data_IF_853273860878
#
_entry.id   IF_853273860878
#
_cell.length_a   1.000
_cell.length_b   1.000
_cell.length_c   1.000
_cell.angle_alpha   90.00
_cell.angle_beta   90.00
_cell.angle_gamma   90.00
#
_symmetry.space_group_name_H-M   'P 1'
#
loop_
_entity.id
_entity.type
_entity.pdbx_description
1 polymer ?
#
# COMPACT_ATOMS: atom_id res chain seq x y z
N UNK A 1 -7.55 -18.89 -4.86
CA UNK A 1 -7.96 -17.04 -4.55
C UNK A 1 -8.93 -16.53 -3.65
N UNK A 2 -8.75 -16.22 -2.66
CA UNK A 2 -9.70 -15.85 -1.92
C UNK A 2 -10.55 -14.51 -1.77
N UNK A 3 -12.23 -14.84 -1.65
CA UNK A 3 -12.93 -13.67 -1.93
C UNK A 3 -13.27 -13.21 -0.29
N UNK A 4 -13.34 -12.04 -0.73
CA UNK A 4 -13.73 -11.28 0.68
C UNK A 4 -14.75 -9.86 0.43
N UNK A 5 -15.88 -10.44 0.96
CA UNK A 5 -17.03 -9.68 0.84
C UNK A 5 -16.99 -8.13 1.91
N UNK A 6 -16.02 -8.39 2.78
CA UNK A 6 -15.70 -6.89 3.58
C UNK A 6 -14.44 -6.22 2.32
N UNK A 7 -15.09 -4.85 2.85
CA UNK A 7 -14.20 -3.56 2.23
C UNK A 7 -12.76 -3.86 2.12
N UNK A 8 -11.91 -3.23 1.52
CA UNK A 8 -10.25 -3.05 1.91
C UNK A 8 -9.86 -2.56 3.74
N UNK A 9 -8.97 -3.16 4.05
CA UNK A 9 -8.28 -2.52 4.97
C UNK A 9 -6.78 -2.50 5.24
N UNK A 10 -6.15 -1.37 5.93
CA UNK A 10 -5.03 -0.76 5.73
C UNK A 10 -4.21 -2.43 5.97
N UNK A 11 -3.01 -2.39 5.78
CA UNK A 11 -2.03 -3.43 5.27
C UNK A 11 -2.41 -4.66 4.27
N UNK A 12 -3.47 -4.53 3.60
CA UNK A 12 -4.13 -5.39 3.00
C UNK A 12 -3.46 -5.54 1.66
N UNK A 13 -3.52 -6.17 0.81
CA UNK A 13 -2.87 -6.61 -0.75
C UNK A 13 -4.33 -7.04 -0.80
N UNK A 14 -4.65 -6.07 -2.47
CA UNK A 14 -5.80 -6.27 -3.77
C UNK A 14 -5.15 -6.02 -4.86
N UNK A 15 -5.71 -7.11 -5.32
CA UNK A 15 -5.67 -6.26 -6.74
C UNK A 15 -6.71 -5.11 -7.38
N UNK A 16 -6.03 -3.87 -7.81
CA UNK A 16 -6.88 -3.06 -8.63
C UNK A 16 -6.56 -2.31 -9.67
N UNK A 17 -7.16 -1.84 -9.83
CA UNK A 17 -7.11 -1.52 -11.47
C UNK A 17 -6.91 0.13 -11.64
N UNK A 18 -5.66 0.28 -11.63
CA UNK A 18 -4.91 1.78 -11.87
C UNK A 18 -5.17 2.11 -13.47
N UNK A 19 -5.94 2.02 -14.39
CA UNK A 19 -6.26 2.87 -15.33
C UNK A 19 -6.11 1.87 -16.40
N UNK A 20 -6.14 2.64 -17.48
CA UNK A 20 -5.48 1.72 -18.91
C UNK A 20 -3.89 2.77 -19.17
N UNK A 21 -3.29 1.81 -20.05
CA UNK A 21 -1.91 2.20 -20.60
C UNK A 21 -2.11 3.61 -21.21
N UNK A 22 -2.89 3.88 -21.59
CA UNK A 22 -3.25 5.08 -22.66
C UNK A 22 -3.42 6.23 -21.91
N UNK A 23 -3.34 6.17 -20.70
CA UNK A 23 -3.71 7.42 -19.41
C UNK A 23 -2.57 7.32 -18.99
N UNK A 24 -1.51 5.86 -19.36
CA UNK A 24 -0.48 6.66 -18.38
C UNK A 24 0.70 7.27 -19.17
N UNK A 25 1.15 8.50 -18.72
CA UNK A 25 2.24 9.16 -19.12
C UNK A 25 3.36 9.45 -18.64
N UNK A 26 4.61 8.55 -18.99
CA UNK A 26 5.72 8.47 -18.17
C UNK A 26 6.32 7.39 -17.57
N UNK A 27 7.45 6.67 -17.08
CA UNK A 27 7.91 5.97 -17.10
C UNK A 27 7.78 5.59 -14.97
N UNK A 28 7.71 6.34 -14.42
CA UNK A 28 6.89 6.45 -12.97
C UNK A 28 5.69 6.05 -12.67
N UNK A 29 4.58 5.55 -13.80
CA UNK A 29 3.24 5.53 -13.39
C UNK A 29 2.91 4.53 -13.82
N UNK A 30 2.47 3.78 -13.05
CA UNK A 30 2.00 2.42 -12.83
C UNK A 30 0.42 2.41 -13.05
N UNK A 31 -0.07 1.47 -14.06
CA UNK A 31 -1.34 1.24 -14.87
C UNK A 31 -1.78 -0.42 -14.94
N UNK A 32 -2.85 -0.05 -15.07
CA UNK A 32 -3.33 -1.91 -15.70
C UNK A 32 -3.53 -2.43 -14.03
N UNK A 33 -3.80 -3.71 -14.39
CA UNK A 33 -4.21 -4.36 -12.71
C UNK A 33 -3.37 -5.14 -12.19
N UNK A 34 -2.85 -4.47 -11.27
CA UNK A 34 -1.66 -4.72 -10.11
C UNK A 34 -2.46 -5.04 -8.99
N UNK A 35 -1.11 -5.82 -8.20
CA UNK A 35 -1.66 -5.52 -6.79
C UNK A 35 -1.19 -4.62 -6.00
N UNK A 36 -1.96 -4.31 -4.99
CA UNK A 36 -1.65 -3.02 -4.45
C UNK A 36 -1.60 -3.07 -2.72
N UNK A 37 -0.96 -2.33 -1.91
CA UNK A 37 -0.77 -2.27 -0.50
C UNK A 37 -2.10 -1.33 -0.14
N UNK A 38 -3.10 -1.41 0.70
CA UNK A 38 -4.00 -0.54 1.22
C UNK A 38 -3.09 0.39 2.28
N UNK A 39 -3.19 1.30 2.40
CA UNK A 39 -1.97 2.13 3.21
C UNK A 39 -3.30 3.07 4.33
N UNK A 40 -4.10 3.93 3.38
CA UNK A 40 -4.91 4.54 4.39
C UNK A 40 -6.09 3.87 5.70
N UNK A 41 -6.11 5.06 6.70
CA UNK A 41 -7.27 4.35 7.79
C UNK A 41 -8.23 4.06 7.03
N UNK A 42 -8.71 2.91 8.27
CA UNK A 42 -10.38 2.66 7.30
C UNK A 42 -11.18 3.52 8.08
N UNK A 43 -11.16 4.17 8.48
CA UNK A 43 -12.62 5.41 9.46
C UNK A 43 -12.55 6.14 8.00
N UNK A 44 -11.00 6.65 7.65
CA UNK A 44 -10.90 7.72 6.20
C UNK A 44 -11.77 7.29 5.01
N UNK A 45 -11.65 5.73 4.91
CA UNK A 45 -11.31 5.40 3.65
C UNK A 45 -12.96 4.88 3.60
N UNK A 46 -13.80 4.58 4.77
CA UNK A 46 -15.28 4.30 4.59
C UNK A 46 -15.75 5.38 4.60
N UNK A 47 -15.44 6.39 5.21
CA UNK A 47 -16.21 7.90 4.82
C UNK A 47 -15.91 8.59 3.34
N UNK A 48 -14.50 8.65 2.90
CA UNK A 48 -14.42 8.93 1.26
C UNK A 48 -15.03 8.24 0.46
N UNK A 49 -15.08 6.62 -0.12
CA UNK A 49 -14.93 5.86 -0.76
C UNK A 49 -13.50 5.67 -1.84
N UNK A 50 -12.74 5.83 -1.17
CA UNK A 50 -11.23 6.29 -1.31
C UNK A 50 -9.84 5.46 -0.90
N UNK A 51 -8.88 5.09 -1.37
CA UNK A 51 -7.79 4.49 -0.51
C UNK A 51 -6.47 4.80 -0.87
N UNK A 52 -6.13 5.15 -0.05
CA UNK A 52 -4.43 5.41 -0.20
C UNK A 52 -3.56 4.14 -0.68
N UNK A 53 -3.06 3.64 -1.50
CA UNK A 53 -2.30 2.60 -1.85
C UNK A 53 -0.57 2.77 -2.57
N UNK A 54 -0.12 1.47 -2.11
CA UNK A 54 1.49 1.63 -3.13
C UNK A 54 1.01 0.29 -3.96
N UNK A 55 1.64 0.93 -5.08
CA UNK A 55 1.20 -0.14 -6.42
C UNK A 55 2.54 -0.77 -6.10
N UNK A 56 2.46 -2.78 -6.51
CA UNK A 56 3.68 -3.29 -6.17
C UNK A 56 3.74 -4.21 -8.01
N UNK A 57 5.46 -4.04 -8.03
CA UNK A 57 5.44 -4.27 -9.20
C UNK A 57 6.61 -5.81 -9.40
N UNK A 58 6.11 -6.55 -11.01
CA UNK A 58 7.32 -7.61 -10.60
C UNK A 58 8.14 -7.84 -11.34
N UNK A 59 8.49 -6.27 -11.93
CA UNK A 59 9.86 -5.93 -12.67
C UNK A 59 10.83 -5.74 -11.81
N UNK A 60 12.11 -6.67 -11.80
CA UNK A 60 13.49 -6.13 -11.16
C UNK A 60 14.16 -4.93 -11.14
N UNK A 61 14.10 -4.25 -10.44
CA UNK A 61 14.91 -3.31 -9.92
C UNK A 61 15.95 -3.38 -10.08
N UNK A 62 17.44 -2.89 -10.80
CA UNK A 62 18.55 -3.16 -10.26
C UNK A 62 18.85 -2.14 -9.18
N UNK A 63 17.95 -1.57 -8.78
CA UNK A 63 18.28 -0.30 -7.94
C UNK A 63 18.20 -1.22 -6.48
N UNK A 64 18.65 -0.98 -5.10
CA UNK A 64 18.16 -1.10 -4.33
C UNK A 64 18.14 0.27 -3.27
N UNK A 65 16.20 0.43 -3.51
CA UNK A 65 16.32 1.74 -3.22
C UNK A 65 15.29 1.90 -1.74
N UNK A 66 16.00 2.77 -0.86
CA UNK A 66 15.19 2.79 0.52
C UNK A 66 13.45 2.69 0.64
N UNK A 67 13.14 3.51 -0.80
CA UNK A 67 11.73 3.44 -0.74
C UNK A 67 11.08 1.76 -1.78
N UNK A 68 11.73 1.36 -1.55
CA UNK A 68 11.32 -0.35 -2.64
C UNK A 68 11.24 -1.25 -0.98
N UNK A 69 10.01 -2.11 -0.92
CA UNK A 69 9.95 -3.32 0.43
C UNK A 69 9.45 -4.54 -1.35
N UNK A 70 10.68 -5.05 -0.90
CA UNK A 70 10.48 -6.61 -0.94
C UNK A 70 9.92 -7.40 -0.97
N UNK A 71 8.84 -8.27 -1.45
CA UNK A 71 7.80 -8.86 -1.01
C UNK A 71 7.70 -10.48 -1.92
N UNK A 72 8.76 -11.51 -0.78
CA UNK A 72 8.53 -12.92 -1.52
C UNK A 72 7.31 -13.59 -1.43
N UNK A 73 6.78 -14.38 -2.46
CA UNK A 73 5.65 -14.75 -2.56
C UNK A 73 5.50 -16.12 -1.85
N UNK A 74 4.62 -16.22 -0.85
CA UNK A 74 4.21 -17.36 0.18
C UNK A 74 2.44 -17.47 -0.38
N UNK A 75 2.29 -18.68 0.41
CA UNK A 75 0.88 -19.08 0.68
C UNK A 75 -0.43 -18.33 1.86
N UNK A 76 0.46 -17.47 2.36
CA UNK A 76 0.00 -16.60 3.43
C UNK A 76 -0.45 -15.17 2.66
N UNK A 77 -0.01 -15.16 1.53
CA UNK A 77 -0.30 -13.65 1.24
C UNK A 77 -1.18 -13.57 -0.18
N UNK A 78 -1.05 -14.82 -0.63
CA UNK A 78 -1.71 -15.27 -2.22
C UNK A 78 -0.78 -14.71 -3.38
N UNK A 79 0.04 -14.17 -3.23
CA UNK A 79 1.16 -13.71 -4.60
C UNK A 79 1.64 -14.49 -5.11
N UNK A 80 1.51 -14.78 -6.45
CA UNK A 80 2.09 -15.59 -7.44
C UNK A 80 4.21 -15.66 -7.80
N UNK A 81 4.13 -13.91 -7.14
CA UNK A 81 5.26 -13.69 -8.06
C UNK A 81 5.99 -13.23 -6.66
N UNK A 82 7.42 -12.72 -6.54
CA UNK A 82 8.35 -11.95 -6.16
C UNK A 82 7.93 -10.62 -6.65
N UNK A 83 7.84 -9.75 -5.52
CA UNK A 83 7.18 -8.51 -6.05
C UNK A 83 7.85 -7.28 -5.27
N UNK A 84 7.62 -5.93 -5.65
CA UNK A 84 8.55 -4.78 -5.19
C UNK A 84 7.30 -3.99 -4.49
N UNK A 85 7.15 -3.54 -3.24
CA UNK A 85 6.29 -2.61 -3.06
C UNK A 85 6.98 -0.98 -3.21
N UNK A 86 6.59 -0.25 -4.17
CA UNK A 86 7.12 1.02 -4.58
C UNK A 86 6.54 2.30 -3.39
N UNK A 87 7.07 2.45 -2.64
CA UNK A 87 6.56 3.40 -1.56
C UNK A 87 6.86 4.59 -2.13
N UNK A 88 7.71 5.22 -2.98
CA UNK A 88 7.79 6.53 -3.31
C UNK A 88 6.63 7.11 -4.17
N UNK A 89 5.49 6.01 -4.65
CA UNK A 89 4.74 5.97 -5.70
C UNK A 89 3.28 5.85 -4.91
N UNK A 90 2.64 7.06 -4.10
CA UNK A 90 1.64 6.32 -3.22
C UNK A 90 0.63 7.18 -4.44
N UNK A 91 -0.38 5.77 -4.40
CA UNK A 91 -1.54 6.46 -5.70
C UNK A 91 -2.94 6.77 -4.73
N UNK A 92 -3.89 7.27 -5.04
CA UNK A 92 -5.28 7.41 -4.30
C UNK A 92 -6.36 6.61 -5.55
N UNK A 93 -7.14 6.11 -5.19
CA UNK A 93 -7.86 5.38 -6.21
C UNK A 93 -9.05 5.04 -5.37
N UNK A 94 -9.91 4.87 -6.57
CA UNK A 94 -11.54 5.10 -6.03
C UNK A 94 -12.04 3.13 -5.60
N UNK A 95 -12.63 3.50 -4.51
CA UNK A 95 -13.23 1.77 -3.96
C UNK A 95 -13.82 1.19 -5.62
N UNK A 96 -14.08 1.48 -6.53
CA UNK A 96 -14.84 0.60 -8.05
C UNK A 96 -13.60 0.22 -8.10
N UNK A 97 -12.04 0.66 -8.08
CA UNK A 97 -10.74 0.04 -8.66
C UNK A 97 -10.34 -1.22 -8.03
N UNK A 98 -11.05 -1.56 -6.57
CA UNK A 98 -10.15 -2.56 -6.13
C UNK A 98 -11.22 -3.60 -6.25
N UNK A 99 -10.68 -4.87 -6.94
CA UNK A 99 -10.80 -6.19 -7.61
C UNK A 99 -11.40 -6.73 -6.97
N UNK A 100 -10.12 -7.50 -6.16
CA UNK A 100 -10.20 -8.92 -5.73
C UNK A 100 -8.89 -8.81 -3.98
N UNK A 101 -9.84 -9.57 -3.34
CA UNK A 101 -8.48 -9.37 -2.02
C UNK A 101 -7.30 -10.24 -2.19
N UNK A 102 -6.23 -10.31 -1.95
CA UNK A 102 -5.23 -11.40 -2.35
C UNK A 102 -4.84 -11.93 -1.08
N UNK A 103 -4.04 -11.09 -0.08
CA UNK A 103 -4.48 -11.57 1.49
C UNK A 103 -3.75 -10.19 2.44
N UNK A 104 -3.06 -10.75 3.44
CA UNK A 104 -2.60 -9.63 4.25
C UNK A 104 -0.99 -9.70 4.51
N UNK A 105 -0.34 -8.26 4.22
CA UNK A 105 0.91 -8.16 4.52
C UNK A 105 1.48 -8.66 6.08
N UNK A 106 2.41 -9.32 5.57
CA UNK A 106 3.09 -9.84 7.31
C UNK A 106 3.63 -8.16 7.80
N UNK A 107 3.50 -8.29 9.28
CA UNK A 107 3.85 -6.92 10.19
C UNK A 107 5.29 -6.76 9.52
N UNK A 108 6.35 -7.75 10.10
CA UNK A 108 7.61 -7.60 9.77
C UNK A 108 7.64 -6.36 8.23
N UNK A 109 6.99 -7.00 7.06
CA UNK A 109 6.82 -5.83 5.78
C UNK A 109 6.46 -4.71 5.99
N UNK A 110 5.44 -4.70 6.93
CA UNK A 110 4.24 -3.43 7.20
C UNK A 110 5.70 -2.43 7.83
N UNK A 111 6.10 -3.44 8.51
CA UNK A 111 7.20 -2.05 9.83
C UNK A 111 7.86 -1.51 8.52
N UNK A 112 8.74 -2.12 7.72
CA UNK A 112 9.47 -2.14 6.54
C UNK A 112 8.68 -1.31 5.46
N UNK A 113 7.49 -1.10 5.39
CA UNK A 113 6.92 0.27 4.53
C UNK A 113 6.94 1.16 5.50
N UNK A 114 6.79 1.10 6.38
CA UNK A 114 6.61 2.31 7.72
C UNK A 114 7.77 3.08 7.84
N UNK A 115 8.90 2.53 7.51
CA UNK A 115 10.15 2.81 7.40
C UNK A 115 10.85 3.69 6.48
N UNK A 116 10.17 3.14 5.04
CA UNK A 116 10.19 3.30 4.07
C UNK A 116 9.77 4.79 3.49
N UNK A 117 8.79 4.88 4.30
CA UNK A 117 7.23 5.79 3.83
C UNK A 117 8.16 6.94 4.66
N UNK A 118 8.87 7.30 6.06
CA UNK A 118 9.06 8.16 6.62
C UNK A 118 10.24 8.57 6.23
N UNK A 119 11.08 7.18 5.60
CA UNK A 119 12.75 8.13 4.16
C UNK A 119 11.95 8.95 3.69
N UNK A 120 10.81 8.78 3.31
CA UNK A 120 10.74 9.28 1.46
C UNK A 120 9.88 10.46 1.86
N UNK A 121 8.99 10.65 3.03
CA UNK A 121 8.53 11.64 3.37
C UNK A 121 8.68 12.56 4.62
N UNK A 122 9.78 13.67 5.31
CA UNK A 122 10.10 13.80 6.07
C UNK A 122 9.05 14.95 7.25
N UNK A 123 7.74 14.79 6.99
CA UNK A 123 7.02 15.76 7.54
C UNK A 123 6.64 14.55 8.19
N UNK A 124 6.58 13.22 8.25
CA UNK A 124 6.24 11.81 9.37
C UNK A 124 7.37 12.01 10.45
N UNK A 125 8.38 12.35 9.86
CA UNK A 125 9.54 12.48 11.23
C UNK A 125 9.35 13.33 12.07
N UNK A 126 8.99 14.64 11.57
CA UNK A 126 8.58 15.17 12.47
C UNK A 126 7.43 15.36 13.51
N UNK A 127 6.20 14.44 12.69
CA UNK A 127 5.37 14.44 13.39
C UNK A 127 5.40 12.78 14.77
N UNK A 128 6.44 12.52 14.25
CA UNK A 128 6.94 11.12 15.09
C UNK A 128 7.76 12.00 16.28
N UNK A 129 8.49 13.15 15.93
CA UNK A 129 9.46 13.71 17.11
C UNK A 129 8.52 14.85 18.34
N UNK A 130 7.23 15.04 17.94
CA UNK A 130 6.15 15.96 18.58
C UNK A 130 5.20 14.92 19.46
N UNK A 131 5.96 13.63 19.16
CA UNK A 131 5.12 12.56 20.21
C UNK A 131 3.54 12.05 20.11
N UNK A 132 3.52 12.15 18.60
CA UNK A 132 1.94 12.26 18.25
C UNK A 132 1.54 10.73 18.28
N UNK A 133 2.76 9.59 18.12
CA UNK A 133 2.40 8.51 18.43
C UNK A 133 1.93 7.79 20.24
N UNK A 134 1.96 9.07 20.75
CA UNK A 134 1.47 8.77 22.19
C UNK A 134 0.01 9.36 21.98
N UNK A 135 -0.29 10.18 21.21
CA UNK A 135 -2.04 10.16 20.91
C UNK A 135 -3.26 9.57 21.04
N UNK A 136 -4.00 9.28 22.31
CA UNK A 136 -4.85 7.83 22.28
C UNK A 136 -5.67 8.35 21.11
N UNK A 137 -6.41 9.80 20.56
CA UNK A 137 -6.48 9.72 18.93
C UNK A 137 -6.15 9.25 18.48
N UNK A 138 -5.02 9.53 17.76
CA UNK A 138 -3.86 9.12 16.79
C UNK A 138 -4.08 7.63 17.04
N UNK A 139 -3.85 6.43 18.09
CA UNK A 139 -3.86 5.32 18.70
C UNK A 139 -5.11 4.93 17.53
N UNK A 140 -5.86 5.39 17.97
CA UNK A 140 -7.69 4.95 18.00
C UNK A 140 -8.12 4.67 16.42
N UNK A 141 -7.39 5.80 15.88
CA UNK A 141 -7.53 6.03 14.34
C UNK A 141 -6.61 5.32 13.50
N UNK A 142 -5.65 4.60 14.02
CA UNK A 142 -4.60 3.84 13.48
C UNK A 142 -5.12 2.40 13.81
N UNK A 143 -5.64 1.80 14.84
CA UNK A 143 -6.11 0.77 14.80
C UNK A 143 -7.78 0.18 14.47
N UNK A 144 -8.41 1.30 13.93
CA UNK A 144 -8.88 1.10 12.80
C UNK A 144 -9.06 0.09 11.87
#
# INVERSE_FOLDING_TARGET
MQSKNAAPRWGELWYCDLGSEDACTGSTIYCGVRPVLVTSNNKYSAYSSQYQVYPLTTKRTNRRSPSHVNVEPNDLIGLSRESTIIVENPMIVAKEQMLSYIGELEPCLLQQVAIAKVMQEPLLALAIGTGIEESSEYLAVANY
#
